data_IF_042406508089
#
_entry.id   IF_042406508089
#
_cell.length_a   1.000
_cell.length_b   1.000
_cell.length_c   1.000
_cell.angle_alpha   90.00
_cell.angle_beta   90.00
_cell.angle_gamma   90.00
#
_symmetry.space_group_name_H-M   'P 1'
#
loop_
_entity.id
_entity.type
_entity.pdbx_description
1 polymer ?
#
# COMPACT_ATOMS: atom_id res chain seq x y z
N UNK A 1 -8.25 19.09 -1.40
CA UNK A 1 -7.32 18.29 -2.37
C UNK A 1 -7.51 17.27 -1.75
N UNK A 2 -7.87 15.95 -1.10
CA UNK A 2 -7.44 15.21 0.10
C UNK A 2 -7.75 14.05 -0.87
N UNK A 3 -9.04 13.96 -1.39
CA UNK A 3 -9.70 12.70 -2.20
C UNK A 3 -8.52 12.36 -3.16
N UNK A 4 -7.82 12.97 -3.85
CA UNK A 4 -6.95 12.21 -4.87
C UNK A 4 -5.69 11.88 -4.41
N UNK A 5 -5.15 12.47 -3.29
CA UNK A 5 -3.93 11.43 -2.39
C UNK A 5 -4.36 10.72 -2.09
N UNK A 6 -5.46 9.82 -1.39
CA UNK A 6 -5.68 8.65 -1.09
C UNK A 6 -5.89 7.70 -1.72
N UNK A 7 -6.69 7.82 -3.26
CA UNK A 7 -6.61 7.25 -4.49
C UNK A 7 -5.53 6.91 -4.76
N UNK A 8 -4.41 7.60 -4.53
CA UNK A 8 -2.81 7.05 -5.50
C UNK A 8 -2.66 5.99 -4.62
N UNK A 9 -2.62 6.60 -2.90
CA UNK A 9 -1.88 6.18 -2.06
C UNK A 9 -2.35 3.96 -1.82
N UNK A 10 -4.08 4.32 -2.35
CA UNK A 10 -4.79 3.07 -2.51
C UNK A 10 -3.80 2.27 -3.23
N UNK A 11 -3.85 2.68 -4.75
CA UNK A 11 -3.26 2.42 -5.88
C UNK A 11 -2.17 1.45 -5.45
N UNK A 12 -1.05 2.61 -5.03
CA UNK A 12 -0.12 2.46 -4.67
C UNK A 12 0.19 0.97 -3.59
N UNK A 13 -1.20 0.88 -2.57
CA UNK A 13 -0.58 -0.38 -1.95
C UNK A 13 -1.45 -1.56 -2.47
N UNK A 14 -2.38 -1.66 -3.47
CA UNK A 14 -2.48 -2.69 -4.31
C UNK A 14 -1.57 -2.93 -5.07
N UNK A 15 -0.27 -2.32 -5.41
CA UNK A 15 0.66 -2.53 -6.30
C UNK A 15 1.78 -3.57 -5.44
N UNK A 16 2.13 -2.48 -4.07
CA UNK A 16 2.72 -3.29 -2.91
C UNK A 16 2.04 -4.59 -2.36
N UNK A 17 0.93 -4.89 -2.31
CA UNK A 17 0.40 -6.19 -1.80
C UNK A 17 0.18 -7.33 -3.19
N UNK A 18 0.75 -6.89 -4.42
CA UNK A 18 0.69 -7.60 -5.48
C UNK A 18 2.41 -7.96 -5.81
N UNK A 19 3.04 -6.87 -5.40
CA UNK A 19 4.61 -7.46 -5.02
C UNK A 19 4.73 -8.69 -4.23
N UNK A 20 4.67 -8.54 -2.74
CA UNK A 20 4.56 -9.06 -1.89
C UNK A 20 3.75 -10.61 -2.09
N UNK A 21 2.71 -11.16 -2.66
CA UNK A 21 2.01 -12.10 -3.76
C UNK A 21 3.03 -12.38 -4.18
N UNK A 22 3.53 -11.97 -5.02
CA UNK A 22 4.55 -12.49 -6.08
C UNK A 22 5.79 -13.00 -5.08
N UNK A 23 6.10 -12.59 -4.15
CA UNK A 23 7.27 -12.81 -3.64
C UNK A 23 7.06 -13.87 -2.44
N UNK A 24 5.32 -14.13 -2.62
CA UNK A 24 5.13 -15.87 -2.11
C UNK A 24 4.32 -15.34 -0.68
N UNK A 25 4.13 -14.10 -0.25
CA UNK A 25 2.86 -13.64 0.61
C UNK A 25 1.91 -14.06 0.18
N UNK A 26 1.60 -15.37 0.20
CA UNK A 26 0.19 -15.33 -0.43
C UNK A 26 -0.89 -15.86 0.20
N UNK A 27 -0.80 -15.51 1.55
CA UNK A 27 -2.35 -14.99 2.37
C UNK A 27 -2.45 -13.27 3.05
N UNK A 28 -3.99 -13.00 3.30
CA UNK A 28 -3.70 -11.70 3.47
C UNK A 28 -3.01 -11.58 4.58
N UNK A 29 -2.98 -12.27 6.22
CA UNK A 29 -2.34 -12.42 6.96
C UNK A 29 -1.01 -11.82 6.70
N UNK A 30 -0.14 -12.90 6.07
CA UNK A 30 1.06 -12.95 5.96
C UNK A 30 1.88 -10.99 5.08
N UNK A 31 1.01 -10.86 4.37
CA UNK A 31 1.12 -9.43 3.91
C UNK A 31 0.70 -8.48 4.81
N UNK A 32 -0.08 -8.50 5.99
CA UNK A 32 -0.48 -7.43 7.03
C UNK A 32 0.64 -7.29 8.23
N UNK A 33 1.40 -8.72 8.37
CA UNK A 33 2.13 -8.97 8.90
C UNK A 33 3.59 -7.84 8.25
N UNK A 34 3.47 -8.22 6.70
CA UNK A 34 4.97 -8.05 5.83
C UNK A 34 4.96 -6.33 6.27
N UNK A 35 3.68 -6.06 5.99
CA UNK A 35 3.61 -4.78 6.19
C UNK A 35 3.28 -3.83 7.97
N UNK A 36 3.81 -4.39 8.67
CA UNK A 36 3.26 -4.39 10.08
C UNK A 36 2.26 -3.95 10.64
N UNK A 37 1.11 -4.87 10.28
CA UNK A 37 -0.21 -3.87 10.51
C UNK A 37 -0.92 -4.99 10.63
N UNK A 38 -2.36 -5.13 10.92
CA UNK A 38 -2.74 -5.67 11.63
C UNK A 38 -3.87 -6.48 10.60
N UNK A 39 -4.44 -7.49 10.27
CA UNK A 39 -5.20 -8.34 8.93
C UNK A 39 -6.60 -7.75 9.40
N UNK A 40 -7.33 -7.14 10.60
CA UNK A 40 -8.16 -6.23 10.41
C UNK A 40 -7.70 -4.85 9.74
N UNK A 41 -6.88 -4.51 9.89
CA UNK A 41 -6.69 -2.99 9.57
C UNK A 41 -6.34 -3.14 7.94
N UNK A 42 -5.41 -3.81 7.54
CA UNK A 42 -5.75 -4.55 6.11
C UNK A 42 -6.51 -4.67 5.12
N UNK A 43 -7.67 -5.56 6.11
CA UNK A 43 -9.52 -5.63 5.24
C UNK A 43 -9.87 -3.94 5.34
N UNK A 44 -9.74 -3.60 6.17
CA UNK A 44 -10.56 -1.82 6.10
C UNK A 44 -9.83 -1.05 5.49
N UNK A 45 -8.51 -0.99 4.81
CA UNK A 45 -7.79 -0.19 3.52
C UNK A 45 -8.17 -1.38 2.65
N UNK A 46 -8.56 -2.35 1.86
CA UNK A 46 -9.10 -2.82 0.90
C UNK A 46 -10.66 -2.49 0.90
N UNK A 47 -11.10 -2.01 1.80
CA UNK A 47 -12.99 -1.74 1.77
C UNK A 47 -12.64 -0.38 1.69
N UNK A 48 -11.79 0.38 1.48
CA UNK A 48 -11.58 1.91 1.00
C UNK A 48 -11.63 3.16 2.27
N UNK A 49 -10.73 2.22 3.53
CA UNK A 49 -10.58 3.05 4.63
C UNK A 49 -9.04 4.13 4.01
N UNK A 50 -8.44 5.27 4.39
CA UNK A 50 -7.57 6.14 4.20
C UNK A 50 -6.51 5.36 4.67
N UNK A 51 -5.25 5.55 3.61
CA UNK A 51 -3.91 5.26 4.55
C UNK A 51 -3.36 6.65 4.70
N UNK A 52 -3.40 6.29 6.48
CA UNK A 52 -2.79 7.59 7.14
C UNK A 52 -1.46 7.84 6.65
N UNK A 53 -1.02 9.57 6.95
CA UNK A 53 0.29 9.40 6.96
C UNK A 53 2.09 8.66 7.02
N UNK A 54 1.31 8.53 8.28
CA UNK A 54 2.42 7.81 8.99
C UNK A 54 2.09 6.07 8.78
N UNK A 55 1.55 5.33 8.20
CA UNK A 55 1.44 4.20 7.58
C UNK A 55 2.24 4.47 6.03
N UNK A 56 1.49 5.33 5.58
CA UNK A 56 2.49 5.30 3.88
C UNK A 56 3.97 5.37 3.66
N UNK A 57 4.47 6.33 4.83
CA UNK A 57 5.83 6.26 5.68
C UNK A 57 6.38 4.90 5.54
N UNK A 58 5.53 4.38 6.52
CA UNK A 58 5.94 3.15 6.60
C UNK A 58 6.35 2.12 5.75
N UNK A 59 5.28 2.03 4.95
CA UNK A 59 5.21 1.20 3.79
C UNK A 59 6.41 1.39 3.40
N UNK A 60 6.62 2.98 2.66
CA UNK A 60 7.61 3.11 2.13
C UNK A 60 9.12 2.77 2.53
N UNK A 61 9.16 2.76 3.59
CA UNK A 61 10.22 2.35 4.24
C UNK A 61 10.34 0.92 4.70
N UNK A 62 9.52 -0.01 5.24
CA UNK A 62 9.28 -1.59 4.48
C UNK A 62 9.53 -2.46 3.09
N UNK A 63 9.18 -1.65 2.12
CA UNK A 63 9.02 -1.61 1.21
C UNK A 63 10.31 -1.03 0.53
N UNK A 64 11.19 -0.27 0.45
CA UNK A 64 12.32 0.33 0.55
C UNK A 64 12.40 1.37 -1.23
N UNK A 65 11.13 1.38 -0.52
CA UNK A 65 10.53 2.82 -1.49
C UNK A 65 11.17 4.53 -1.10
N UNK A 66 11.39 5.29 -2.30
CA UNK A 66 11.88 6.65 -1.39
C UNK A 66 10.62 7.41 -1.04
N UNK A 67 10.89 8.44 -0.39
CA UNK A 67 10.34 9.33 0.58
C UNK A 67 9.11 9.65 -0.77
N UNK A 68 7.42 9.74 0.00
CA UNK A 68 6.56 10.16 -0.95
C UNK A 68 5.92 9.05 -1.92
N UNK A 69 7.12 8.25 -2.25
CA UNK A 69 6.47 7.52 -3.23
C UNK A 69 4.59 6.67 -2.95
N UNK A 70 4.57 6.54 -2.13
CA UNK A 70 2.82 6.03 -1.71
C UNK A 70 2.04 7.88 -2.30
N UNK A 71 2.63 8.62 -2.47
CA UNK A 71 1.69 10.05 -2.78
C UNK A 71 1.63 10.55 -4.25
N UNK A 72 2.88 9.41 -4.85
CA UNK A 72 3.43 9.57 -6.64
C UNK A 72 2.60 8.92 -7.08
N UNK A 73 1.53 9.25 -8.51
CA UNK A 73 0.69 8.69 -9.15
C UNK A 73 1.38 7.29 -9.74
N UNK A 74 0.51 6.00 -9.79
CA UNK A 74 1.60 5.11 -11.23
C UNK A 74 1.78 5.60 -12.77
N UNK A 75 2.77 5.83 -12.95
CA UNK A 75 2.48 6.09 -14.37
C UNK A 75 1.80 5.27 -14.97
N UNK A 76 1.25 5.51 -16.26
CA UNK A 76 0.22 5.03 -17.00
C UNK A 76 1.11 3.99 -17.41
N UNK A 77 0.90 3.15 -17.56
CA UNK A 77 1.73 1.32 -18.26
C UNK A 77 1.45 2.18 -19.56
N UNK A 78 2.48 2.43 -20.36
CA UNK A 78 2.18 2.61 -21.78
C UNK A 78 1.89 1.58 -22.45
N UNK A 79 0.65 1.53 -22.72
CA UNK A 79 -0.02 0.66 -23.80
C UNK A 79 0.79 0.34 -24.92
#
# INVERSE_FOLDING_TARGET
MEATSNAIRRARLLEVLSELKRDGASSPADRAMLLGIGSDDLARLLKGAPVSDALAEEIEFLMCRPRGWMDTAMEPALA
#
